data_IF_282481127879
#
_entry.id   IF_282481127879
#
_cell.length_a   1.000
_cell.length_b   1.000
_cell.length_c   1.000
_cell.angle_alpha   90.00
_cell.angle_beta   90.00
_cell.angle_gamma   90.00
#
_symmetry.space_group_name_H-M   'P 1'
#
loop_
_entity.id
_entity.type
_entity.pdbx_description
1 polymer ?
#
# COMPACT_ATOMS: atom_id res chain seq x y z
N UNK A 1 9.40 -1.15 -30.68
CA UNK A 1 8.97 -0.40 -29.41
C UNK A 1 9.96 -0.48 -28.34
N UNK A 2 9.67 0.83 -28.14
CA UNK A 2 10.71 1.42 -26.84
C UNK A 2 10.62 0.29 -25.26
N UNK A 3 12.03 -0.11 -25.09
CA UNK A 3 11.60 -0.69 -23.75
C UNK A 3 10.93 -0.31 -22.53
N UNK A 4 10.12 -1.39 -21.92
CA UNK A 4 9.12 -0.87 -20.70
C UNK A 4 10.45 -0.54 -19.82
N UNK A 5 9.50 0.29 -19.01
CA UNK A 5 9.85 0.96 -17.85
C UNK A 5 9.52 0.22 -16.15
N UNK A 6 10.16 -0.01 -15.29
CA UNK A 6 9.68 -0.46 -13.67
C UNK A 6 10.08 0.49 -13.11
N UNK A 7 9.49 1.29 -12.14
CA UNK A 7 9.78 1.94 -10.90
C UNK A 7 9.84 1.36 -10.10
N UNK A 8 10.62 0.98 -8.93
CA UNK A 8 10.41 -0.19 -7.96
C UNK A 8 11.04 0.70 -6.69
N UNK A 9 10.46 1.10 -5.92
CA UNK A 9 10.80 1.51 -4.71
C UNK A 9 9.85 1.43 -3.22
N UNK A 10 10.69 0.20 -2.64
CA UNK A 10 9.30 -0.42 -1.74
C UNK A 10 10.57 -0.04 -0.62
N UNK A 11 9.27 -0.07 0.97
CA UNK A 11 9.98 -0.08 2.20
C UNK A 11 10.29 -1.89 2.88
N UNK A 12 9.25 -2.66 2.52
CA UNK A 12 9.08 -3.90 2.83
C UNK A 12 9.60 -4.86 1.60
N UNK A 13 10.63 -5.37 1.75
CA UNK A 13 11.44 -6.27 0.38
C UNK A 13 10.54 -7.76 0.02
N UNK A 14 9.44 -8.00 0.12
CA UNK A 14 8.99 -9.36 -0.03
C UNK A 14 8.57 -9.64 -1.40
N UNK A 15 9.33 -10.46 -1.75
CA UNK A 15 8.61 -10.89 -3.53
C UNK A 15 9.15 -9.74 -4.31
N UNK A 16 10.39 -8.64 -3.98
CA UNK A 16 10.53 -7.63 -4.93
C UNK A 16 12.13 -8.03 -5.65
N UNK A 17 13.04 -8.81 -5.29
CA UNK A 17 13.60 -9.86 -6.41
C UNK A 17 13.06 -10.45 -6.98
N UNK A 18 11.99 -11.31 -7.08
CA UNK A 18 11.12 -12.27 -7.76
C UNK A 18 10.49 -11.14 -9.23
N UNK A 19 9.64 -10.62 -8.66
CA UNK A 19 9.25 -9.55 -9.20
C UNK A 19 9.85 -8.90 -10.35
N UNK A 20 11.19 -8.10 -9.65
CA UNK A 20 12.03 -6.98 -10.36
C UNK A 20 12.81 -8.34 -11.23
N UNK A 21 13.14 -9.70 -11.09
CA UNK A 21 14.08 -10.41 -12.08
C UNK A 21 13.46 -11.26 -13.24
N UNK A 22 11.53 -11.11 -12.84
CA UNK A 22 10.75 -11.55 -13.97
C UNK A 22 10.82 -10.28 -15.05
N UNK A 23 10.45 -9.13 -14.27
CA UNK A 23 10.85 -8.09 -15.75
C UNK A 23 11.84 -7.79 -16.04
N UNK A 24 13.20 -7.66 -15.49
CA UNK A 24 14.25 -8.05 -16.07
C UNK A 24 14.36 -9.33 -17.33
N UNK A 25 13.91 -10.40 -16.96
CA UNK A 25 14.12 -11.19 -17.27
C UNK A 25 13.08 -11.18 -18.94
N UNK A 26 12.05 -10.42 -18.97
CA UNK A 26 11.16 -9.87 -19.84
C UNK A 26 11.66 -8.69 -20.85
N UNK A 27 12.80 -8.07 -20.71
CA UNK A 27 13.77 -7.04 -20.94
C UNK A 27 13.14 -5.72 -20.62
N UNK A 28 12.83 -5.58 -19.43
CA UNK A 28 12.31 -4.21 -18.70
C UNK A 28 13.58 -3.63 -18.01
N UNK A 29 13.41 -2.32 -17.95
CA UNK A 29 14.25 -1.40 -17.39
C UNK A 29 13.53 -1.46 -16.27
N UNK A 30 14.60 -1.67 -15.13
CA UNK A 30 14.11 -1.33 -13.67
C UNK A 30 14.91 -0.34 -13.39
N UNK A 31 13.83 0.91 -13.09
CA UNK A 31 14.24 2.41 -12.01
C UNK A 31 14.19 2.17 -10.52
N UNK A 32 15.14 2.43 -9.98
CA UNK A 32 14.77 2.32 -8.75
C UNK A 32 16.04 3.60 -7.58
N UNK A 33 16.05 3.37 -6.47
CA UNK A 33 16.29 4.18 -5.38
C UNK A 33 16.88 3.60 -4.22
N UNK A 34 17.64 4.18 -3.37
CA UNK A 34 18.44 3.54 -1.69
C UNK A 34 18.29 2.24 -1.73
N UNK A 35 17.51 2.08 -0.57
CA UNK A 35 17.72 0.10 -0.29
C UNK A 35 17.53 -0.60 -1.12
N UNK A 36 16.16 0.21 -2.25
CA UNK A 36 15.60 -1.36 -3.27
C UNK A 36 16.28 -1.58 -3.59
N UNK A 37 17.25 -0.28 -4.77
CA UNK A 37 18.18 -0.58 -5.83
C UNK A 37 19.74 -1.42 -5.26
N UNK A 38 19.87 -0.96 -3.67
CA UNK A 38 21.03 -2.03 -3.11
C UNK A 38 20.71 -3.39 -3.26
N UNK A 39 19.16 -3.65 -2.67
CA UNK A 39 18.85 -4.99 -2.78
C UNK A 39 18.67 -5.77 -3.82
N UNK A 40 18.76 -5.02 -4.79
CA UNK A 40 18.38 -5.70 -6.26
C UNK A 40 19.57 -6.05 -7.19
N UNK A 41 20.52 -5.16 -6.62
CA UNK A 41 21.60 -5.22 -7.37
C UNK A 41 22.01 -6.06 -7.21
N UNK A 42 22.39 -6.47 -5.31
CA UNK A 42 23.01 -7.24 -4.77
C UNK A 42 22.46 -9.01 -4.96
N UNK A 43 21.30 -8.91 -5.66
CA UNK A 43 20.47 -9.92 -6.56
C UNK A 43 21.11 -10.49 -7.71
N UNK A 44 21.93 -9.07 -8.61
CA UNK A 44 21.81 -9.70 -9.67
C UNK A 44 21.68 -8.70 -10.88
N UNK A 45 20.45 -8.12 -10.46
CA UNK A 45 19.35 -7.41 -11.05
C UNK A 45 20.10 -5.93 -11.72
N UNK A 46 19.93 -5.50 -12.53
CA UNK A 46 20.73 -4.49 -13.49
C UNK A 46 19.42 -3.23 -13.02
N UNK A 47 19.78 -2.32 -12.62
CA UNK A 47 19.09 -1.03 -12.12
C UNK A 47 19.70 -0.18 -12.27
N UNK A 48 18.93 1.14 -12.96
CA UNK A 48 19.40 2.41 -13.48
C UNK A 48 18.73 3.48 -11.92
N UNK A 49 19.37 4.09 -11.27
CA UNK A 49 18.95 5.04 -10.54
C UNK A 49 18.64 6.37 -10.42
N UNK A 50 17.45 6.67 -9.97
CA UNK A 50 16.56 7.82 -10.07
C UNK A 50 17.23 8.70 -10.42
N UNK A 51 18.20 8.72 -9.63
CA UNK A 51 19.41 10.42 -9.79
C UNK A 51 19.65 10.41 -11.11
N UNK A 52 19.81 9.17 -11.61
CA UNK A 52 20.57 8.76 -13.04
C UNK A 52 20.06 9.15 -14.14
N UNK A 53 18.23 8.32 -14.18
CA UNK A 53 17.31 8.69 -15.12
C UNK A 53 16.61 10.23 -14.82
N UNK A 54 16.78 10.96 -13.59
CA UNK A 54 16.36 12.37 -14.04
C UNK A 54 17.55 13.04 -14.14
N UNK A 55 18.79 12.91 -14.44
CA UNK A 55 20.14 13.49 -14.08
C UNK A 55 19.89 14.57 -12.79
N UNK A 56 19.10 14.38 -11.80
CA UNK A 56 19.55 15.27 -10.03
C UNK A 56 19.65 14.09 -9.36
N UNK A 57 20.83 14.76 -8.25
CA UNK A 57 21.07 14.05 -7.39
C UNK A 57 19.80 13.70 -5.86
N UNK A 58 20.10 12.54 -5.44
CA UNK A 58 19.17 12.64 -4.17
C UNK A 58 19.35 14.40 -3.35
N UNK A 59 18.90 14.57 -2.64
CA UNK A 59 18.87 15.77 -1.46
C UNK A 59 18.25 15.59 -0.98
N UNK A 60 18.38 16.69 0.49
CA UNK A 60 18.37 16.16 1.99
C UNK A 60 18.17 15.01 2.89
N UNK A 61 19.49 14.21 2.67
CA UNK A 61 19.58 13.08 3.20
C UNK A 61 18.58 12.14 2.69
N UNK A 62 17.95 12.35 1.05
CA UNK A 62 17.21 11.37 0.42
C UNK A 62 15.30 11.54 0.80
N UNK A 63 15.10 12.70 1.42
CA UNK A 63 13.96 13.26 1.31
C UNK A 63 13.19 13.56 -0.36
N UNK A 64 14.04 13.89 -0.70
CA UNK A 64 13.76 14.69 -2.22
C UNK A 64 14.65 13.94 -3.22
N UNK A 65 14.04 12.65 -3.85
CA UNK A 65 14.64 12.16 -4.86
C UNK A 65 14.02 11.47 -6.21
N UNK A 66 12.05 11.30 -5.79
CA UNK A 66 11.16 10.70 -6.53
C UNK A 66 10.55 11.99 -6.95
N UNK A 67 10.47 13.22 -6.22
CA UNK A 67 9.68 14.18 -6.84
C UNK A 67 10.93 15.11 -7.47
N UNK A 68 10.17 14.48 -9.25
CA UNK A 68 11.01 15.19 -10.12
C UNK A 68 10.05 14.50 -11.33
N UNK A 69 10.32 16.30 -11.66
CA UNK A 69 9.25 15.93 -13.41
C UNK A 69 9.35 15.08 -14.45
N UNK A 70 10.47 14.08 -14.63
CA UNK A 70 10.86 13.41 -15.25
C UNK A 70 10.17 11.85 -14.89
N UNK A 71 10.01 12.05 -13.38
CA UNK A 71 9.75 10.55 -12.71
C UNK A 71 8.00 11.23 -13.20
N UNK A 72 7.28 12.24 -12.40
CA UNK A 72 6.00 12.18 -12.48
C UNK A 72 5.67 12.31 -13.69
N UNK A 73 6.21 12.89 -14.79
CA UNK A 73 6.22 13.01 -16.28
C UNK A 73 5.95 11.59 -17.22
N UNK A 74 6.61 10.92 -16.84
CA UNK A 74 7.26 9.46 -17.43
C UNK A 74 5.95 8.84 -16.54
N UNK A 75 4.69 9.10 -15.25
CA UNK A 75 3.90 8.17 -14.87
C UNK A 75 2.42 8.53 -15.56
N UNK A 76 2.53 9.97 -15.32
CA UNK A 76 1.46 10.96 -15.43
C UNK A 76 0.79 11.37 -17.59
N UNK A 77 2.09 11.05 -18.28
CA UNK A 77 2.02 11.19 -19.53
C UNK A 77 1.25 10.18 -20.26
N UNK A 78 -0.02 10.51 -20.97
CA UNK A 78 -1.19 10.06 -21.49
C UNK A 78 -0.82 9.49 -22.96
N UNK A 79 -0.51 7.90 -22.64
CA UNK A 79 0.23 7.60 -24.34
C UNK A 79 -0.71 7.70 -25.52
N UNK A 80 -2.25 8.21 -25.59
CA UNK A 80 -2.85 8.34 -26.55
C UNK A 80 -2.71 9.84 -26.95
N UNK A 81 -2.08 10.77 -26.44
CA UNK A 81 -1.68 11.91 -26.88
C UNK A 81 -0.88 12.24 -27.02
N UNK A 82 -0.20 12.56 -28.57
CA UNK A 82 0.76 13.04 -29.55
C UNK A 82 1.59 13.93 -28.73
N UNK A 83 0.75 15.27 -28.60
CA UNK A 83 1.56 16.23 -27.36
C UNK A 83 2.13 15.96 -26.02
N UNK A 84 1.90 14.77 -25.51
CA UNK A 84 2.39 14.74 -24.27
C UNK A 84 3.84 13.44 -24.40
N UNK A 85 3.41 12.74 -25.50
CA UNK A 85 4.36 12.20 -25.68
C UNK A 85 5.87 12.59 -26.47
N UNK A 86 5.29 13.78 -27.45
CA UNK A 86 6.67 14.67 -28.18
C UNK A 86 6.91 15.60 -26.48
N UNK A 87 6.03 15.86 -25.75
CA UNK A 87 6.89 16.49 -24.72
C UNK A 87 7.86 16.01 -23.58
N UNK A 88 7.43 14.44 -23.82
CA UNK A 88 8.28 13.58 -22.87
C UNK A 88 10.47 13.28 -23.64
N UNK A 89 9.56 13.08 -24.75
CA UNK A 89 10.89 13.03 -25.66
C UNK A 89 11.51 14.44 -25.53
N UNK A 90 10.97 15.73 -26.00
CA UNK A 90 11.83 16.66 -26.40
C UNK A 90 12.26 16.92 -24.58
N UNK A 91 11.77 16.57 -23.68
CA UNK A 91 12.75 16.82 -22.28
C UNK A 91 13.59 15.84 -21.73
N UNK A 92 13.68 14.29 -22.80
CA UNK A 92 14.50 13.66 -22.92
C UNK A 92 14.03 12.34 -21.69
N UNK A 93 12.81 12.71 -21.25
CA UNK A 93 12.48 11.87 -20.45
C UNK A 93 11.81 10.55 -21.08
N UNK A 94 11.59 9.59 -19.67
CA UNK A 94 11.15 8.24 -20.32
C UNK A 94 9.93 8.19 -20.09
N UNK A 95 8.71 7.25 -20.87
CA UNK A 95 7.85 6.62 -19.92
C UNK A 95 8.03 5.92 -19.28
N UNK A 96 6.70 5.48 -17.77
CA UNK A 96 7.06 4.40 -17.07
C UNK A 96 5.88 3.66 -16.90
N UNK A 97 5.93 2.25 -16.78
CA UNK A 97 4.88 1.29 -17.50
C UNK A 97 4.24 0.92 -16.32
N UNK A 98 4.77 0.95 -15.12
CA UNK A 98 4.89 -0.26 -14.07
C UNK A 98 5.28 1.20 -12.69
N UNK A 99 5.14 0.79 -11.64
CA UNK A 99 5.17 1.68 -10.44
C UNK A 99 4.93 0.98 -9.26
N UNK A 100 6.18 -0.32 -8.81
CA UNK A 100 5.59 -0.70 -7.59
C UNK A 100 6.60 -0.07 -6.39
N UNK A 101 5.58 0.48 -5.26
CA UNK A 101 5.69 0.92 -4.18
C UNK A 101 4.98 1.03 -2.92
N UNK A 102 5.65 0.10 -2.04
CA UNK A 102 5.04 0.42 -0.75
C UNK A 102 5.38 1.41 0.61
N UNK A 103 4.55 1.70 1.10
CA UNK A 103 5.09 2.62 1.84
C UNK A 103 5.22 2.55 3.10
N UNK A 104 6.36 3.87 3.66
CA UNK A 104 6.92 3.84 4.93
C UNK A 104 5.78 3.39 6.24
N UNK A 105 6.43 2.02 6.66
CA UNK A 105 5.90 1.66 8.15
C UNK A 105 5.11 2.61 9.27
N UNK A 106 4.62 3.62 9.15
CA UNK A 106 4.09 4.77 9.74
C UNK A 106 3.54 4.48 11.02
N UNK A 107 2.47 3.57 10.77
CA UNK A 107 1.06 2.68 11.77
C UNK A 107 2.56 1.85 12.51
N UNK A 108 3.37 0.90 12.33
CA UNK A 108 4.42 -0.05 12.88
C UNK A 108 4.73 0.63 14.06
N UNK A 109 4.93 1.73 13.22
CA UNK A 109 6.59 2.73 13.87
C UNK A 109 5.30 3.07 15.17
N UNK A 110 4.58 3.84 14.87
CA UNK A 110 3.11 4.25 15.84
C UNK A 110 3.03 3.08 16.86
N UNK A 111 2.88 2.61 17.07
CA UNK A 111 2.18 1.15 17.53
C UNK A 111 3.90 0.40 18.28
N UNK A 112 4.78 0.94 18.25
CA UNK A 112 6.02 0.56 18.47
C UNK A 112 5.83 0.24 20.54
N UNK A 113 6.84 -0.44 20.78
CA UNK A 113 6.87 -0.11 22.50
C UNK A 113 8.37 -0.75 22.10
N UNK A 114 9.07 -0.03 23.16
CA UNK A 114 8.63 1.41 23.61
C UNK A 114 7.96 2.46 22.57
N UNK A 115 7.16 3.38 23.11
CA UNK A 115 7.09 4.18 22.11
C UNK A 115 7.91 5.00 21.69
N UNK A 116 7.88 4.99 19.72
CA UNK A 116 8.26 6.16 19.21
C UNK A 116 8.24 7.74 19.63
N UNK A 117 9.73 8.21 19.28
CA UNK A 117 9.75 9.73 20.11
C UNK A 117 9.13 10.31 18.57
N UNK A 118 8.68 11.95 18.55
CA UNK A 118 7.98 12.30 18.02
C UNK A 118 8.72 12.13 16.18
N UNK A 119 10.27 12.66 16.65
CA UNK A 119 10.97 12.87 15.45
C UNK A 119 11.49 11.73 14.73
N UNK A 120 11.60 10.46 15.34
CA UNK A 120 11.05 8.88 15.20
C UNK A 120 9.99 9.14 13.74
N UNK A 121 8.59 9.31 14.43
CA UNK A 121 7.59 9.20 13.77
C UNK A 121 7.38 10.32 12.89
N UNK A 122 8.00 11.40 12.42
CA UNK A 122 7.77 12.22 11.47
C UNK A 122 8.55 11.86 10.34
N UNK A 123 10.00 11.02 10.65
CA UNK A 123 10.59 10.56 9.58
C UNK A 123 9.96 9.18 8.99
N UNK A 124 9.07 8.77 9.47
CA UNK A 124 8.07 7.87 8.55
C UNK A 124 6.99 8.35 8.07
N UNK A 125 6.91 9.58 7.82
CA UNK A 125 5.85 9.75 7.38
C UNK A 125 6.86 10.15 6.20
N UNK A 126 5.68 9.36 4.69
CA UNK A 126 6.64 9.46 3.60
C UNK A 126 5.70 10.22 2.64
N UNK A 127 6.29 11.08 1.69
CA UNK A 127 6.15 11.94 0.67
C UNK A 127 6.05 11.11 -0.34
N UNK A 128 7.63 10.96 -1.05
CA UNK A 128 7.44 10.47 -2.11
C UNK A 128 7.11 9.01 -2.70
N UNK A 129 6.55 8.17 -1.99
CA UNK A 129 5.88 7.23 -2.06
C UNK A 129 4.51 7.26 -2.65
N UNK A 130 3.38 7.94 -1.46
CA UNK A 130 1.70 8.06 -1.52
C UNK A 130 1.95 8.61 -3.13
N UNK A 131 2.90 9.75 -3.73
CA UNK A 131 3.13 10.78 -4.64
C UNK A 131 2.97 9.98 -6.02
N UNK A 132 3.85 9.10 -5.81
CA UNK A 132 4.14 7.76 -7.22
C UNK A 132 2.97 6.84 -6.95
N UNK A 133 2.61 6.49 -5.86
CA UNK A 133 1.29 5.44 -6.45
C UNK A 133 0.26 6.47 -6.71
N UNK A 134 0.05 7.57 -6.08
CA UNK A 134 -1.06 8.13 -6.03
C UNK A 134 -1.20 8.81 -8.15
N UNK A 135 0.01 8.96 -8.63
CA UNK A 135 0.23 9.32 -9.41
C UNK A 135 0.30 8.38 -11.27
N UNK A 136 0.32 7.05 -10.55
CA UNK A 136 0.44 5.96 -11.20
C UNK A 136 -0.99 5.22 -11.20
N UNK A 137 -1.53 5.44 -10.12
CA UNK A 137 -3.61 4.92 -10.11
C UNK A 137 -4.33 6.07 -11.09
N UNK A 138 -3.93 7.84 -10.81
CA UNK A 138 -4.69 8.17 -11.59
C UNK A 138 -4.51 7.51 -13.04
N UNK A 139 -3.54 7.43 -13.70
CA UNK A 139 -2.46 6.93 -15.24
C UNK A 139 -3.07 5.88 -15.03
N UNK A 140 -3.80 4.82 -14.81
CA UNK A 140 -3.84 3.11 -14.56
C UNK A 140 -4.56 3.26 -16.14
N UNK A 141 -5.08 3.84 -16.78
CA UNK A 141 -5.03 3.17 -18.16
C UNK A 141 -3.75 2.86 -18.69
N UNK A 142 -2.88 4.22 -18.45
CA UNK A 142 -1.31 3.48 -18.87
C UNK A 142 -0.14 2.99 -18.23
N UNK A 143 -0.30 3.12 -17.03
CA UNK A 143 0.31 2.42 -15.95
C UNK A 143 -0.44 1.40 -15.01
N UNK A 144 0.53 -0.13 -14.84
CA UNK A 144 0.39 0.06 -13.88
C UNK A 144 0.86 -0.07 -12.40
N UNK A 145 0.23 -0.01 -11.42
CA UNK A 145 0.63 0.25 -9.99
C UNK A 145 0.34 -1.36 -9.10
N UNK A 146 1.09 -1.30 -8.48
CA UNK A 146 1.14 -2.65 -7.23
C UNK A 146 1.98 -1.95 -6.16
N UNK A 147 0.95 -1.72 -4.77
CA UNK A 147 1.36 -1.56 -3.62
C UNK A 147 1.72 -2.67 -2.81
N UNK A 148 1.44 -3.86 -2.90
CA UNK A 148 1.15 -5.13 -2.34
C UNK A 148 2.28 -6.52 -2.75
N UNK A 149 2.54 -7.25 -2.42
CA UNK A 149 3.68 -8.64 -2.64
C UNK A 149 2.45 -9.31 -3.03
N UNK A 150 1.53 -9.03 -2.22
CA UNK A 150 0.01 -10.41 -2.94
C UNK A 150 -0.22 -9.82 -4.34
N UNK A 151 0.01 -8.70 -4.97
CA UNK A 151 -0.04 -8.80 -6.37
C UNK A 151 1.09 -8.91 -7.61
N UNK A 152 2.25 -9.48 -6.80
CA UNK A 152 2.76 -9.12 -8.21
C UNK A 152 2.89 -10.35 -8.56
N UNK A 153 2.84 -11.80 -8.42
CA UNK A 153 2.72 -13.10 -8.84
C UNK A 153 1.76 -13.16 -10.31
N UNK A 154 -0.02 -12.68 -10.04
CA UNK A 154 -0.60 -12.58 -10.98
C UNK A 154 -0.16 -11.69 -12.14
N UNK A 155 0.39 -10.37 -11.86
CA UNK A 155 0.75 -9.24 -13.01
C UNK A 155 2.14 -10.18 -13.37
N UNK A 156 2.98 -11.18 -12.91
CA UNK A 156 4.19 -11.39 -13.65
C UNK A 156 3.81 -12.60 -14.75
N UNK A 157 2.93 -13.38 -14.02
CA UNK A 157 2.36 -14.51 -14.98
C UNK A 157 1.37 -13.93 -16.31
N UNK A 158 0.89 -13.44 -16.44
CA UNK A 158 -0.19 -12.01 -16.98
C UNK A 158 0.98 -11.85 -18.52
N UNK A 159 1.78 -10.84 -17.85
CA UNK A 159 3.09 -10.35 -18.57
C UNK A 159 3.88 -11.25 -18.99
N UNK A 160 4.34 -12.57 -18.75
CA UNK A 160 5.20 -13.85 -18.93
C UNK A 160 4.23 -14.28 -20.51
N UNK A 161 2.94 -14.23 -20.01
CA UNK A 161 1.98 -14.82 -21.46
C UNK A 161 2.27 -14.07 -22.82
N UNK A 162 2.78 -12.71 -22.66
CA UNK A 162 2.83 -12.06 -23.84
C UNK A 162 4.21 -11.42 -24.15
N UNK A 163 5.65 -12.02 -23.44
CA UNK A 163 6.84 -11.72 -23.71
C UNK A 163 7.18 -10.58 -23.19
N UNK A 164 6.15 -9.88 -21.61
CA UNK A 164 6.37 -8.39 -21.26
C UNK A 164 5.70 -7.45 -21.29
N UNK A 165 4.80 -7.48 -22.44
CA UNK A 165 4.09 -6.77 -23.18
C UNK A 165 3.25 -5.62 -21.69
N UNK A 166 3.41 -4.64 -21.46
CA UNK A 166 3.04 -3.82 -20.71
C UNK A 166 1.52 -3.70 -20.92
N UNK A 167 0.33 -3.55 -22.07
CA UNK A 167 -0.55 -3.67 -22.95
C UNK A 167 -1.12 -4.91 -22.77
N UNK A 168 -0.36 -6.03 -22.60
CA UNK A 168 -1.43 -7.46 -21.71
C UNK A 168 -2.53 -7.46 -20.60
N UNK A 169 -2.04 -6.24 -19.76
CA UNK A 169 -2.82 -6.36 -18.80
C UNK A 169 -3.85 -5.31 -18.52
N UNK A 170 -5.43 -5.91 -18.73
CA UNK A 170 -5.89 -5.59 -18.51
C UNK A 170 -7.10 -4.27 -18.30
N UNK A 171 -7.53 -3.63 -18.94
CA UNK A 171 -8.10 -2.06 -18.19
C UNK A 171 -8.87 -2.39 -16.16
N UNK A 172 -9.76 -3.50 -16.36
CA UNK A 172 -10.24 -3.96 -15.67
C UNK A 172 -9.38 -3.93 -14.20
N UNK A 173 -8.63 -4.98 -14.49
CA UNK A 173 -6.95 -5.25 -13.46
C UNK A 173 -6.51 -3.96 -13.29
N UNK A 174 -6.21 -3.20 -14.40
CA UNK A 174 -5.42 -2.02 -13.59
C UNK A 174 -6.23 -0.90 -13.05
N UNK A 175 -7.41 -1.10 -13.12
CA UNK A 175 -8.78 -0.11 -12.44
C UNK A 175 -9.09 -0.91 -11.02
N UNK A 176 -9.05 -2.07 -11.09
CA UNK A 176 -8.85 -2.73 -9.62
C UNK A 176 -7.48 -2.15 -8.77
N UNK A 177 -6.59 -2.36 -9.34
CA UNK A 177 -5.36 -2.24 -8.90
C UNK A 177 -5.04 -0.57 -8.37
N UNK A 178 -5.22 0.47 -8.92
CA UNK A 178 -5.46 1.58 -8.50
C UNK A 178 -6.43 2.01 -7.89
N UNK A 179 -7.97 1.37 -7.74
CA UNK A 179 -9.14 1.37 -6.92
C UNK A 179 -7.81 0.97 -5.09
N UNK A 180 -7.29 -0.14 -5.16
CA UNK A 180 -6.35 -0.86 -3.98
C UNK A 180 -5.44 0.55 -3.76
N UNK A 181 -4.65 1.35 -4.37
CA UNK A 181 -3.74 1.76 -4.50
C UNK A 181 -4.41 3.41 -3.70
N UNK A 182 -5.52 3.72 -4.24
CA UNK A 182 -6.16 4.90 -3.44
C UNK A 182 -6.75 4.42 -2.09
N UNK A 183 -6.95 3.04 -1.47
CA UNK A 183 -7.33 2.72 -0.55
C UNK A 183 -6.25 2.56 0.71
N UNK A 184 -5.20 2.26 0.05
CA UNK A 184 -3.79 2.11 0.88
C UNK A 184 -3.48 3.60 0.97
N UNK A 185 -3.43 4.18 0.16
CA UNK A 185 -2.68 5.65 0.68
C UNK A 185 -3.83 6.46 1.87
N UNK A 186 -5.40 6.18 1.42
CA UNK A 186 -6.36 7.34 1.98
C UNK A 186 -6.18 6.11 3.78
N UNK A 187 -5.69 4.94 3.60
CA UNK A 187 -5.66 4.41 5.33
C UNK A 187 -4.40 4.66 6.03
N UNK A 188 -2.85 4.73 5.10
CA UNK A 188 -2.32 5.57 5.54
C UNK A 188 -2.12 6.74 5.98
N UNK A 189 -2.85 8.12 5.44
CA UNK A 189 -3.14 9.39 5.53
C UNK A 189 -3.98 9.40 6.97
N UNK A 190 -4.98 8.17 7.33
CA UNK A 190 -5.94 8.11 8.14
C UNK A 190 -5.02 7.90 9.21
N UNK A 191 -4.31 6.79 9.43
CA UNK A 191 -3.20 6.55 10.48
C UNK A 191 -2.04 7.73 10.85
N UNK A 192 -1.59 8.63 9.79
CA UNK A 192 -0.62 9.71 10.13
C UNK A 192 -1.86 10.55 10.70
N UNK A 193 -2.84 11.26 10.62
CA UNK A 193 -3.86 12.46 10.86
C UNK A 193 -4.57 11.42 12.83
N UNK A 194 -4.89 10.27 12.68
CA UNK A 194 -5.30 10.00 14.07
C UNK A 194 -3.97 9.43 14.82
N UNK A 195 -2.48 9.72 14.85
CA UNK A 195 -2.11 9.53 15.41
C UNK A 195 -1.16 10.71 15.73
N UNK A 196 -1.41 11.97 14.71
CA UNK A 196 -0.95 13.45 14.96
C UNK A 196 -1.84 13.78 15.75
N UNK A 197 -2.98 13.99 15.57
CA UNK A 197 -4.51 14.15 16.46
C UNK A 197 -4.16 13.40 18.06
N UNK A 198 -4.18 12.30 18.39
CA UNK A 198 -3.62 11.41 19.61
C UNK A 198 -2.34 12.52 20.35
N UNK A 199 -1.24 12.92 19.65
CA UNK A 199 -0.07 13.49 20.02
C UNK A 199 -0.17 14.83 20.21
N UNK A 200 -0.63 15.90 19.38
CA UNK A 200 -0.65 16.83 19.46
C UNK A 200 -1.76 17.73 20.07
N UNK A 201 -2.71 16.83 20.38
CA UNK A 201 -4.57 17.13 21.23
C UNK A 201 -4.36 17.16 22.11
N UNK A 202 -4.44 17.70 23.61
CA UNK A 202 -5.16 17.49 24.60
C UNK A 202 -6.77 17.21 25.02
N UNK A 203 -6.88 17.02 23.50
CA UNK A 203 -8.74 17.03 23.53
C UNK A 203 -8.99 15.91 23.47
N UNK A 204 -9.81 15.56 25.26
CA UNK A 204 -10.54 14.00 24.78
C UNK A 204 -11.42 14.14 23.87
N UNK A 205 -11.75 14.82 23.04
CA UNK A 205 -12.84 14.91 21.76
C UNK A 205 -11.96 15.53 20.45
N UNK A 206 -11.79 14.93 19.96
CA UNK A 206 -11.28 15.20 18.06
C UNK A 206 -12.03 15.83 17.39
N UNK A 207 -11.43 16.88 16.59
CA UNK A 207 -11.69 17.55 15.56
C UNK A 207 -12.38 16.68 14.68
N UNK A 208 -12.01 15.73 14.25
CA UNK A 208 -12.13 14.85 13.35
C UNK A 208 -11.80 13.19 13.51
N UNK A 209 -12.77 11.82 13.08
CA UNK A 209 -12.47 10.78 13.25
C UNK A 209 -12.28 10.11 12.00
N UNK A 210 -11.12 9.37 11.54
CA UNK A 210 -10.69 8.86 10.38
C UNK A 210 -10.40 7.60 11.19
N UNK A 211 -11.51 6.60 10.11
CA UNK A 211 -11.99 5.18 10.22
C UNK A 211 -11.15 4.92 8.83
N UNK A 212 -10.13 4.32 9.04
CA UNK A 212 -9.91 3.18 8.31
C UNK A 212 -9.81 1.64 8.50
N UNK A 213 -10.63 0.90 7.49
CA UNK A 213 -10.88 -1.02 8.02
C UNK A 213 -10.00 -1.42 6.86
N UNK A 214 -9.99 -2.72 7.33
CA UNK A 214 -9.25 -3.67 6.59
C UNK A 214 -10.65 -4.00 5.47
N UNK A 215 -10.05 -5.01 4.49
CA UNK A 215 -11.19 -5.69 3.46
C UNK A 215 -12.09 -6.28 4.33
N UNK A 216 -13.49 -6.03 4.25
CA UNK A 216 -14.44 -6.32 4.77
C UNK A 216 -14.71 -7.99 4.58
N UNK A 217 -15.62 -8.91 5.53
CA UNK A 217 -15.85 -10.17 4.97
C UNK A 217 -17.64 -10.13 4.74
N UNK A 218 -17.85 -10.65 4.05
CA UNK A 218 -19.09 -10.93 3.54
C UNK A 218 -19.75 -12.06 4.53
N UNK A 219 -21.07 -11.19 5.45
CA UNK A 219 -22.02 -12.43 6.50
C UNK A 219 -23.02 -12.90 5.32
N UNK A 220 -23.24 -13.92 6.27
CA UNK A 220 -24.66 -14.40 5.70
C UNK A 220 -25.73 -14.08 5.32
N UNK A 221 -26.36 -12.84 6.56
CA UNK A 221 -27.28 -11.69 5.96
C UNK A 221 -26.88 -10.98 7.37
N UNK A 222 -27.50 -9.68 7.75
CA UNK A 222 -27.70 -8.38 8.76
C UNK A 222 -28.29 -9.15 9.30
N UNK A 223 -29.41 -7.51 10.30
CA UNK A 223 -30.17 -8.47 11.14
C UNK A 223 -31.32 -9.35 10.89
N UNK A 224 -31.89 -9.08 9.48
CA UNK A 224 -32.39 -10.08 9.34
C UNK A 224 -32.25 -10.33 7.69
N UNK A 225 -32.85 -11.58 7.28
CA UNK A 225 -32.37 -13.03 6.71
C UNK A 225 -32.04 -12.11 4.89
N UNK A 226 -32.86 -10.87 4.91
CA UNK A 226 -32.71 -10.68 3.32
C UNK A 226 -32.11 -9.18 3.48
N UNK A 227 -31.01 -9.03 4.06
CA UNK A 227 -30.41 -8.20 4.69
C UNK A 227 -28.60 -8.32 3.83
N UNK A 228 -27.97 -7.56 3.12
CA UNK A 228 -26.73 -8.29 2.89
C UNK A 228 -26.13 -7.29 4.50
N UNK A 229 -24.89 -7.89 5.00
CA UNK A 229 -24.03 -7.03 5.57
C UNK A 229 -22.20 -7.58 5.39
N UNK A 230 -21.50 -6.69 5.30
CA UNK A 230 -20.05 -7.35 5.95
C UNK A 230 -19.45 -6.95 7.05
N UNK A 231 -19.08 -7.38 7.72
CA UNK A 231 -17.83 -7.06 8.72
C UNK A 231 -16.83 -6.66 8.39
N UNK A 232 -16.27 -5.44 8.89
CA UNK A 232 -14.89 -4.52 8.39
C UNK A 232 -14.38 -4.35 10.05
N UNK A 233 -12.80 -5.37 10.02
CA UNK A 233 -11.98 -5.44 11.45
C UNK A 233 -11.64 -4.02 11.01
N UNK A 234 -11.30 -3.16 11.90
CA UNK A 234 -10.64 -2.14 12.56
C UNK A 234 -8.99 -2.13 12.33
N UNK A 235 -8.47 -1.64 11.76
CA UNK A 235 -6.53 -1.13 11.61
C UNK A 235 -6.37 -1.73 12.93
N UNK A 236 -5.34 -2.42 13.54
CA UNK A 236 -4.83 -1.94 14.58
C UNK A 236 -5.19 -2.45 15.53
N UNK A 237 -6.15 -3.28 15.70
CA UNK A 237 -7.17 -3.74 16.75
C UNK A 237 -6.04 -5.52 16.71
N UNK A 238 -5.51 -5.93 17.39
CA UNK A 238 -4.76 -7.36 17.18
C UNK A 238 -5.89 -8.06 18.38
N UNK A 239 -6.24 -8.16 19.03
CA UNK A 239 -7.21 -8.88 20.03
C UNK A 239 -8.83 -8.38 19.85
N UNK A 240 -9.53 -9.54 19.74
CA UNK A 240 -11.13 -9.60 19.48
C UNK A 240 -11.64 -10.24 18.63
N UNK A 241 -12.85 -10.15 17.91
CA UNK A 241 -14.34 -10.51 17.27
C UNK A 241 -13.17 -10.44 16.25
N UNK A 242 -12.31 -9.17 15.83
CA UNK A 242 -10.96 -9.29 14.18
C UNK A 242 -10.59 -10.26 14.11
N UNK A 243 -10.12 -10.58 15.19
CA UNK A 243 -8.61 -11.82 14.53
C UNK A 243 -9.25 -13.46 15.42
N UNK A 244 -10.78 -13.46 15.33
CA UNK A 244 -11.12 -14.37 15.81
C UNK A 244 -10.86 -15.45 14.16
N UNK A 245 -10.60 -16.69 14.81
CA UNK A 245 -10.45 -17.68 13.37
C UNK A 245 -11.98 -18.87 13.95
N UNK A 246 -12.64 -19.13 12.29
CA UNK A 246 -13.95 -19.90 12.50
C UNK A 246 -13.30 -20.93 12.11
N UNK A 247 -12.86 -21.82 13.22
CA UNK A 247 -12.86 -22.90 12.73
C UNK A 247 -13.94 -24.53 12.39
N UNK A 248 -14.82 -23.72 12.09
CA UNK A 248 -16.05 -24.52 11.80
C UNK A 248 -17.53 -24.04 11.38
N UNK A 249 -18.40 -24.69 11.04
CA UNK A 249 -20.20 -24.43 10.77
C UNK A 249 -20.30 -23.56 9.70
N UNK A 250 -21.49 -22.66 9.85
CA UNK A 250 -21.68 -21.76 8.61
C UNK A 250 -21.42 -20.46 8.88
N UNK A 251 -21.03 -19.72 7.75
CA UNK A 251 -20.94 -18.16 7.56
C UNK A 251 -21.55 -17.41 8.66
N UNK A 252 -20.49 -16.79 9.76
CA UNK A 252 -21.58 -15.77 10.54
C UNK A 252 -22.16 -14.98 10.29
N UNK A 253 -23.77 -14.76 10.76
CA UNK A 253 -24.66 -13.76 10.48
C UNK A 253 -24.00 -12.28 11.34
N UNK A 254 -25.03 -10.93 10.96
CA UNK A 254 -24.63 -9.83 11.82
C UNK A 254 -25.01 -9.96 13.42
N UNK A 255 -26.16 -11.10 13.76
CA UNK A 255 -26.48 -11.60 14.77
C UNK A 255 -25.44 -12.16 15.50
N UNK A 256 -24.93 -13.18 15.05
CA UNK A 256 -23.81 -14.40 15.96
C UNK A 256 -22.67 -13.22 16.10
N UNK A 257 -22.18 -12.35 15.13
CA UNK A 257 -21.49 -11.06 15.75
C UNK A 257 -21.83 -10.36 16.83
N UNK A 258 -22.95 -10.27 16.93
CA UNK A 258 -23.55 -9.38 18.10
C UNK A 258 -23.13 -10.14 19.23
N UNK A 259 -24.16 -11.35 19.24
CA UNK A 259 -23.96 -12.57 20.48
C UNK A 259 -22.40 -13.06 20.85
N UNK A 260 -21.59 -12.99 19.65
CA UNK A 260 -19.98 -13.31 20.22
C UNK A 260 -19.97 -12.19 21.07
N UNK A 261 -19.52 -11.09 20.53
CA UNK A 261 -19.31 -9.67 21.27
C UNK A 261 -19.68 -9.26 23.09
N UNK A 262 -21.38 -10.18 23.01
CA UNK A 262 -21.59 -9.92 24.08
C UNK A 262 -21.01 -10.90 24.79
N UNK A 263 -20.81 -12.01 24.36
CA UNK A 263 -20.53 -13.38 25.26
C UNK A 263 -19.01 -13.00 25.65
N UNK A 264 -18.29 -12.52 24.53
CA UNK A 264 -17.19 -12.52 25.29
C UNK A 264 -16.55 -11.20 26.17
N UNK A 265 -17.35 -10.12 25.74
CA UNK A 265 -17.16 -8.86 27.03
C UNK A 265 -17.63 -9.01 28.38
N UNK A 266 -18.94 -10.21 28.21
CA UNK A 266 -19.16 -10.98 29.97
C UNK A 266 -17.83 -11.35 30.68
N UNK A 267 -17.81 -12.55 29.52
CA UNK A 267 -16.42 -13.38 29.84
C UNK A 267 -15.09 -12.69 30.51
N UNK A 268 -14.87 -11.52 29.50
CA UNK A 268 -13.75 -10.60 30.27
C UNK A 268 -14.19 -9.96 31.29
N UNK A 269 -15.20 -9.54 31.79
CA UNK A 269 -15.83 -8.73 33.15
C UNK A 269 -15.70 -9.69 33.74
N UNK A 270 -16.13 -10.85 33.73
CA UNK A 270 -16.29 -12.00 34.86
C UNK A 270 -14.77 -12.06 35.19
N UNK A 271 -13.72 -12.37 34.49
CA UNK A 271 -12.33 -12.65 34.45
C UNK A 271 -11.79 -11.75 36.01
N UNK A 272 -12.26 -10.45 35.48
CA UNK A 272 -11.43 -9.33 36.00
C UNK A 272 -12.29 -9.23 37.22
N UNK A 273 -13.24 -9.66 37.81
CA UNK A 273 -13.99 -9.16 38.76
C UNK A 273 -13.75 -10.49 39.81
N UNK A 274 -13.02 -11.71 39.10
CA UNK A 274 -12.41 -12.55 39.71
C UNK A 274 -11.68 -12.37 40.31
N UNK A 275 -10.61 -11.92 39.61
CA UNK A 275 -9.17 -11.86 39.84
C UNK A 275 -8.85 -10.75 41.15
N UNK A 276 -10.08 -9.83 40.96
CA UNK A 276 -10.30 -8.77 42.38
C UNK A 276 -10.31 -9.22 43.53
N UNK A 277 -10.91 -10.36 43.50
CA UNK A 277 -11.46 -11.25 44.59
C UNK A 277 -10.03 -12.48 45.49
N UNK A 278 -9.26 -13.15 44.49
CA UNK A 278 -8.39 -13.55 44.73
C UNK A 278 -7.14 -12.85 45.64
N UNK A 279 -6.97 -11.58 45.47
CA UNK A 279 -5.81 -10.40 46.19
C UNK A 279 -6.66 -9.94 47.71
N UNK A 280 -7.74 -10.22 48.25
CA UNK A 280 -8.40 -9.75 48.99
C UNK A 280 -8.07 -10.44 50.60
#
# INVERSE_FOLDING_TARGET
MAQPRALISVWHKEGVEELSKALSDMNWQILSTGGTARKLRAAGISVIDVSEATGHPEVFDGRVKTLHPAVHGGILARRDRDDDMRTLQDLGYGPIDLVCVNLYPFAETAARVPPATDSELIEMIDIGGPTMVRSAAKNHKDVIVLTSPSQYEGIIEQLRSTGGDPSSIDLETRANLALESFQETAAYDSAVSNELERRLSDAQNPSRIHIASQRGTHLRYGENPHQPASFYPAEGEPEGLASAIQHGGKPLSYNNYLDLDGALRLAQNLIHTCSDYDHG
#
